data_IF_308359906645
#
_entry.id   IF_308359906645
#
_cell.length_a   1.000
_cell.length_b   1.000
_cell.length_c   1.000
_cell.angle_alpha   90.00
_cell.angle_beta   90.00
_cell.angle_gamma   90.00
#
_symmetry.space_group_name_H-M   'P 1'
#
loop_
_entity.id
_entity.type
_entity.pdbx_description
1 polymer ?
#
# COMPACT_ATOMS: atom_id res chain seq x y z
N UNK A 1 -21.12 -17.87 3.10
CA UNK A 1 -20.29 -18.70 3.77
C UNK A 1 -19.29 -19.22 3.25
N UNK A 2 -19.11 -20.20 2.17
CA UNK A 2 -18.54 -20.85 1.31
C UNK A 2 -16.95 -19.95 1.06
N UNK A 3 -17.21 -18.87 0.34
CA UNK A 3 -16.42 -17.55 -0.24
C UNK A 3 -15.19 -17.07 0.82
N UNK A 4 -15.96 -16.62 2.08
CA UNK A 4 -15.01 -16.22 2.68
C UNK A 4 -13.73 -17.81 3.08
N UNK A 5 -14.49 -18.79 3.61
CA UNK A 5 -13.55 -19.91 3.96
C UNK A 5 -12.31 -20.43 3.12
N UNK A 6 -12.86 -20.26 1.48
CA UNK A 6 -11.85 -20.63 0.80
C UNK A 6 -10.92 -19.59 0.30
N UNK A 7 -11.57 -18.00 0.90
CA UNK A 7 -10.65 -17.16 0.71
C UNK A 7 -9.40 -17.23 1.89
N UNK A 8 -9.64 -17.62 3.24
CA UNK A 8 -8.27 -17.82 3.80
C UNK A 8 -7.53 -18.53 3.74
N UNK A 9 -8.34 -19.90 2.99
CA UNK A 9 -7.34 -20.85 2.36
C UNK A 9 -6.35 -20.34 1.14
N UNK A 10 -7.07 -19.70 0.49
CA UNK A 10 -5.93 -18.92 -0.69
C UNK A 10 -4.98 -17.86 0.16
N UNK A 11 -5.69 -17.37 1.11
CA UNK A 11 -4.61 -16.11 1.73
C UNK A 11 -3.26 -17.08 2.07
N UNK A 12 -3.07 -18.55 2.68
CA UNK A 12 -1.95 -19.12 3.58
C UNK A 12 -1.68 -20.06 2.17
N UNK A 13 -2.19 -19.87 1.23
CA UNK A 13 -1.73 -21.04 -0.35
C UNK A 13 -1.16 -20.20 -0.63
N UNK A 14 -1.06 -19.01 -0.88
CA UNK A 14 -0.64 -17.70 -2.05
C UNK A 14 0.64 -17.73 -2.30
N UNK A 15 1.61 -17.74 -3.32
CA UNK A 15 2.71 -17.90 -3.11
C UNK A 15 3.31 -16.07 -3.16
N UNK A 16 3.47 -15.84 -2.27
CA UNK A 16 3.80 -14.12 -2.00
C UNK A 16 5.48 -14.00 -2.80
N UNK A 17 5.90 -14.62 -3.61
CA UNK A 17 6.91 -13.97 -4.08
C UNK A 17 6.80 -13.87 -4.90
N UNK A 18 5.65 -13.96 -5.94
CA UNK A 18 4.74 -13.63 -7.57
C UNK A 18 4.11 -12.29 -7.36
N UNK A 19 4.50 -11.42 -8.10
CA UNK A 19 3.37 -10.02 -7.84
C UNK A 19 1.93 -10.21 -8.56
N UNK A 20 1.66 -11.12 -9.28
CA UNK A 20 0.52 -12.15 -9.22
C UNK A 20 -0.73 -11.98 -8.16
N UNK A 21 0.29 -12.35 -6.55
CA UNK A 21 -0.70 -12.46 -5.24
C UNK A 21 -0.24 -11.28 -4.77
N UNK A 22 0.06 -10.41 -4.72
CA UNK A 22 -0.69 -8.93 -4.77
C UNK A 22 -1.55 -8.21 -5.75
N UNK A 23 -1.58 -8.46 -6.65
CA UNK A 23 -2.13 -7.98 -7.84
C UNK A 23 -3.35 -8.59 -7.54
N UNK A 24 -3.85 -10.15 -7.04
CA UNK A 24 -4.95 -10.71 -6.71
C UNK A 24 -5.52 -9.76 -5.65
N UNK A 25 -4.85 -9.63 -4.43
CA UNK A 25 -5.62 -8.84 -3.24
C UNK A 25 -5.77 -7.23 -3.55
N UNK A 26 -4.74 -6.67 -4.58
CA UNK A 26 -5.20 -5.29 -4.99
C UNK A 26 -6.78 -5.03 -5.69
N UNK A 27 -7.00 -6.51 -6.36
CA UNK A 27 -8.38 -6.74 -7.27
C UNK A 27 -9.42 -6.96 -6.20
N UNK A 28 -9.16 -7.37 -5.01
CA UNK A 28 -10.36 -7.77 -3.76
C UNK A 28 -10.63 -6.54 -3.39
N UNK A 29 -9.31 -5.76 -3.22
CA UNK A 29 -9.66 -4.43 -2.43
C UNK A 29 -10.46 -3.42 -3.52
N UNK A 30 -10.06 -3.05 -4.67
CA UNK A 30 -10.95 -2.14 -5.78
C UNK A 30 -12.29 -2.82 -5.97
N UNK A 31 -12.92 -4.28 -5.83
CA UNK A 31 -13.86 -4.43 -5.96
C UNK A 31 -14.88 -4.30 -4.72
N UNK A 32 -14.31 -3.48 -3.66
CA UNK A 32 -14.87 -3.25 -2.51
C UNK A 32 -15.29 -2.15 -2.46
N UNK A 33 -14.92 -1.23 -3.64
CA UNK A 33 -15.44 0.43 -4.05
C UNK A 33 -16.25 0.67 -4.90
N UNK A 34 -17.36 -0.47 -5.37
CA UNK A 34 -17.72 -0.66 -6.18
C UNK A 34 -17.66 -0.75 -7.44
N UNK A 35 -16.31 -0.68 -7.93
CA UNK A 35 -15.36 -0.92 -8.98
C UNK A 35 -15.71 -2.68 -10.05
N UNK A 36 -14.88 -2.58 -11.11
CA UNK A 36 -15.01 -4.27 -11.43
C UNK A 36 -13.56 -4.51 -11.30
N UNK A 37 -13.26 -5.02 -9.98
CA UNK A 37 -11.83 -5.52 -9.67
C UNK A 37 -11.91 -7.31 -10.23
N UNK A 38 -12.48 -7.88 -11.09
CA UNK A 38 -12.62 -9.00 -11.40
C UNK A 38 -14.10 -9.01 -12.65
N UNK A 39 -13.23 -9.96 -13.95
CA UNK A 39 -14.21 -9.76 -15.08
C UNK A 39 -15.26 -10.66 -14.61
N UNK A 40 -15.66 -11.95 -13.88
CA UNK A 40 -16.95 -12.65 -13.64
C UNK A 40 -17.71 -11.58 -12.44
N UNK A 41 -17.61 -10.37 -12.22
CA UNK A 41 -18.75 -9.39 -11.62
C UNK A 41 -19.02 -8.27 -12.50
N UNK A 42 -18.98 -8.92 -13.59
CA UNK A 42 -19.62 -8.14 -15.17
C UNK A 42 -20.74 -7.90 -14.93
N UNK A 43 -21.74 -7.12 -15.30
CA UNK A 43 -23.35 -7.14 -15.02
C UNK A 43 -24.29 -7.98 -13.54
N UNK A 44 -23.27 -7.73 -12.47
CA UNK A 44 -23.42 -7.91 -10.88
C UNK A 44 -23.31 -6.41 -10.66
N UNK A 45 -24.36 -5.64 -9.05
CA UNK A 45 -24.48 -4.78 -8.37
C UNK A 45 -23.21 -4.89 -7.87
N UNK A 46 -23.06 -3.33 -7.73
CA UNK A 46 -21.72 -2.74 -7.39
C UNK A 46 -21.78 -2.97 -5.57
N UNK A 47 -20.51 -3.80 -5.43
CA UNK A 47 -20.27 -4.09 -4.14
C UNK A 47 -19.40 -3.17 -3.49
N UNK A 48 -20.42 -1.93 -2.93
CA UNK A 48 -19.64 -0.82 -2.10
C UNK A 48 -19.44 -0.96 -0.54
N UNK A 49 -18.12 -1.16 -0.14
CA UNK A 49 -18.15 -1.90 1.31
C UNK A 49 -17.37 -0.36 1.69
N UNK A 50 -17.69 0.36 2.96
CA UNK A 50 -17.28 1.61 3.56
C UNK A 50 -15.63 1.22 3.95
N UNK A 51 -14.32 1.61 3.76
CA UNK A 51 -13.03 1.31 4.27
C UNK A 51 -12.62 0.63 5.71
N UNK A 52 -13.60 1.32 6.82
CA UNK A 52 -14.05 1.79 8.14
C UNK A 52 -14.39 0.27 8.10
N UNK A 53 -15.68 -0.28 7.27
CA UNK A 53 -15.95 -2.00 8.15
C UNK A 53 -14.87 -2.56 7.18
N UNK A 54 -14.28 -2.80 6.30
CA UNK A 54 -12.89 -3.26 5.62
C UNK A 54 -11.99 -3.71 6.55
N UNK A 55 -11.55 -2.76 7.14
CA UNK A 55 -10.61 -1.83 8.12
C UNK A 55 -11.13 -2.57 9.34
N UNK A 56 -12.19 -3.00 10.26
CA UNK A 56 -12.73 -3.70 10.97
C UNK A 56 -12.88 -5.26 10.82
N UNK A 57 -13.53 -5.56 10.17
CA UNK A 57 -13.62 -7.07 9.53
C UNK A 57 -11.95 -7.87 9.52
N UNK A 58 -11.05 -6.53 9.02
CA UNK A 58 -10.16 -7.86 8.93
C UNK A 58 -8.84 -8.01 10.78
N UNK A 59 -9.16 -7.00 11.52
CA UNK A 59 -8.64 -7.07 12.49
C UNK A 59 -9.86 -7.69 13.71
N UNK A 60 -10.99 -8.19 13.10
CA UNK A 60 -11.48 -9.24 13.91
C UNK A 60 -10.81 -10.57 13.01
N UNK A 61 -10.85 -10.72 12.17
CA UNK A 61 -10.07 -12.35 11.65
C UNK A 61 -9.01 -12.73 11.94
N UNK A 62 -8.38 -11.11 12.17
CA UNK A 62 -7.02 -11.72 12.51
C UNK A 62 -6.67 -11.40 14.11
N UNK A 63 -7.83 -11.16 15.12
CA UNK A 63 -8.09 -11.56 16.32
C UNK A 63 -8.21 -13.16 16.50
N UNK A 64 -9.39 -13.39 15.67
CA UNK A 64 -9.40 -14.85 15.80
C UNK A 64 -8.74 -15.88 15.61
N UNK A 65 -7.96 -15.62 14.55
CA UNK A 65 -6.83 -16.58 13.90
C UNK A 65 -5.16 -16.52 14.73
N UNK A 66 -5.33 -15.29 15.34
CA UNK A 66 -4.34 -15.42 16.64
C UNK A 66 -4.52 -16.19 18.17
N UNK A 67 -5.88 -16.21 18.10
CA UNK A 67 -6.63 -17.06 19.58
C UNK A 67 -6.52 -18.01 18.92
N UNK A 68 -6.93 -19.09 17.83
CA UNK A 68 -6.85 -20.21 17.25
C UNK A 68 -5.45 -20.43 17.50
N UNK A 69 -4.25 -19.95 16.78
CA UNK A 69 -3.02 -20.14 16.60
C UNK A 69 -2.26 -20.47 18.30
N UNK A 70 -2.51 -19.35 19.15
CA UNK A 70 -1.93 -18.95 20.46
C UNK A 70 -2.51 -19.85 21.42
N UNK A 71 -3.54 -20.42 21.19
CA UNK A 71 -4.24 -21.96 21.99
C UNK A 71 -4.21 -23.38 21.53
N UNK A 72 -4.00 -23.34 20.42
CA UNK A 72 -3.14 -24.31 19.32
C UNK A 72 -2.43 -25.53 20.61
N UNK A 73 -2.88 -26.81 20.75
CA UNK A 73 -1.48 -27.55 22.09
C UNK A 73 -0.64 -27.83 21.07
N UNK A 74 -1.10 -28.48 19.77
CA UNK A 74 0.38 -29.00 18.89
C UNK A 74 1.44 -28.31 18.08
N UNK A 75 1.19 -26.86 18.61
CA UNK A 75 2.17 -26.01 17.68
C UNK A 75 3.39 -25.47 19.06
N UNK A 76 4.19 -25.49 19.03
CA UNK A 76 5.47 -24.94 19.63
C UNK A 76 5.42 -23.64 19.35
N UNK A 77 5.83 -22.85 20.19
CA UNK A 77 6.31 -21.39 20.34
C UNK A 77 6.94 -20.70 19.05
N UNK A 78 7.89 -21.89 19.00
CA UNK A 78 8.36 -21.17 17.42
C UNK A 78 7.81 -21.02 16.32
N UNK A 79 6.91 -22.05 15.77
CA UNK A 79 5.77 -22.01 14.76
C UNK A 79 4.69 -21.14 15.35
N UNK A 80 4.19 -21.45 16.24
CA UNK A 80 2.68 -20.01 16.85
C UNK A 80 3.47 -18.87 16.53
N UNK A 81 4.57 -18.17 17.06
CA UNK A 81 5.48 -16.93 16.75
C UNK A 81 5.47 -16.80 15.25
N UNK A 82 6.18 -17.74 14.89
CA UNK A 82 6.68 -17.72 12.85
C UNK A 82 4.48 -17.23 12.26
N UNK A 83 3.58 -17.84 12.46
CA UNK A 83 2.37 -18.07 12.07
C UNK A 83 1.85 -16.21 12.18
N UNK A 84 1.41 -16.65 13.96
CA UNK A 84 1.18 -15.29 13.84
C UNK A 84 1.88 -13.70 13.23
N UNK A 85 3.31 -13.38 13.52
CA UNK A 85 3.78 -12.65 12.59
C UNK A 85 3.78 -12.49 11.28
N UNK A 86 3.68 -13.70 10.62
CA UNK A 86 3.83 -13.77 9.13
C UNK A 86 2.16 -13.29 8.44
N UNK A 87 1.57 -13.83 9.56
CA UNK A 87 -0.39 -13.50 8.94
C UNK A 87 -0.41 -12.00 9.11
N UNK A 88 -0.25 -11.70 10.53
CA UNK A 88 -0.01 -9.91 10.75
C UNK A 88 0.46 -9.30 9.73
N UNK A 89 1.48 -9.38 9.35
CA UNK A 89 2.04 -9.18 7.53
C UNK A 89 1.26 -8.84 6.93
N UNK A 90 0.32 -10.05 6.52
CA UNK A 90 -0.48 -10.25 5.09
C UNK A 90 -1.41 -9.29 5.48
N UNK A 91 -2.33 -9.23 7.17
CA UNK A 91 -3.45 -8.31 6.90
C UNK A 91 -3.02 -7.02 6.95
N UNK A 92 -1.81 -6.50 7.40
CA UNK A 92 -1.33 -4.88 7.43
C UNK A 92 -1.33 -4.76 5.70
N UNK A 93 -0.82 -5.46 5.13
CA UNK A 93 -0.53 -5.41 3.69
C UNK A 93 -1.92 -5.56 2.84
N UNK A 94 -2.77 -6.23 3.22
CA UNK A 94 -3.88 -6.06 3.02
C UNK A 94 -4.72 -4.84 3.02
N UNK A 95 -5.09 -4.80 4.25
CA UNK A 95 -5.76 -3.21 4.46
C UNK A 95 -4.85 -2.38 3.66
N UNK A 96 -3.50 -2.04 3.89
CA UNK A 96 -3.51 -1.09 2.85
C UNK A 96 -3.64 -1.06 1.11
N UNK A 97 -3.58 -2.38 0.58
CA UNK A 97 -4.05 -2.34 -0.59
C UNK A 97 -5.42 -1.85 -0.79
N UNK A 98 -6.28 -2.47 0.22
CA UNK A 98 -7.56 -1.57 -0.02
C UNK A 98 -7.66 -0.25 0.06
N UNK A 99 -7.24 0.11 1.03
CA UNK A 99 -6.89 1.82 1.49
C UNK A 99 -6.70 2.88 0.55
N UNK A 100 -5.53 2.38 -0.29
CA UNK A 100 -5.56 2.73 -1.45
C UNK A 100 -6.17 2.98 -2.47
N UNK A 101 -7.32 2.82 -2.89
CA UNK A 101 -8.44 2.61 -3.63
C UNK A 101 -9.66 3.75 -2.91
N UNK A 102 -9.86 3.92 -1.88
CA UNK A 102 -10.17 4.71 -0.85
C UNK A 102 -9.80 6.20 -0.66
N UNK A 103 -8.85 5.74 -0.74
CA UNK A 103 -7.87 7.47 -0.68
C UNK A 103 -7.66 7.84 -2.00
N UNK A 104 -8.39 9.17 -1.94
CA UNK A 104 -8.60 9.96 -3.62
C UNK A 104 -6.53 10.25 -3.57
N UNK A 105 -5.94 10.06 -5.13
CA UNK A 105 -4.84 10.88 -4.87
C UNK A 105 -5.13 12.25 -5.28
N UNK A 106 -4.84 13.20 -4.48
CA UNK A 106 -5.10 14.19 -4.36
C UNK A 106 -3.75 14.90 -5.00
N UNK A 107 -3.50 14.97 -6.73
CA UNK A 107 -2.88 15.23 -7.28
C UNK A 107 -2.11 16.58 -6.37
N UNK A 108 -1.22 16.56 -5.98
CA UNK A 108 -0.36 18.00 -5.17
C UNK A 108 -0.66 18.78 -6.72
N UNK A 109 -1.37 19.43 -6.68
CA UNK A 109 -1.24 20.55 -7.51
C UNK A 109 -0.18 21.29 -7.77
N UNK A 110 0.90 20.81 -8.96
CA UNK A 110 2.14 21.22 -9.19
C UNK A 110 1.85 22.79 -9.91
N UNK A 111 0.43 23.31 -10.10
CA UNK A 111 0.12 24.35 -10.64
C UNK A 111 0.94 25.65 -9.77
N UNK A 112 0.85 25.63 -8.35
CA UNK A 112 1.18 26.35 -7.17
C UNK A 112 2.69 26.20 -7.03
N UNK A 113 3.52 25.64 -7.78
CA UNK A 113 4.52 25.34 -8.02
C UNK A 113 5.62 25.85 -8.98
N UNK A 114 4.41 26.80 -9.64
CA UNK A 114 5.44 27.41 -10.88
C UNK A 114 7.26 28.60 -9.59
N UNK A 115 7.76 28.01 -9.85
CA UNK A 115 9.11 28.71 -9.55
C UNK A 115 9.07 29.31 -11.11
N UNK A 116 9.28 31.02 -10.93
CA UNK A 116 9.08 31.46 -11.93
C UNK A 116 10.68 31.19 -12.59
N UNK A 117 10.40 30.68 -14.00
CA UNK A 117 12.00 30.02 -14.91
C UNK A 117 13.07 31.76 -14.53
N UNK A 118 12.01 32.86 -14.85
CA UNK A 118 13.23 33.60 -14.73
C UNK A 118 13.92 34.12 -13.01
N UNK A 119 13.70 33.62 -12.32
CA UNK A 119 13.86 33.56 -10.69
C UNK A 119 14.91 32.32 -10.62
N UNK A 120 14.59 30.96 -11.25
CA UNK A 120 15.24 30.10 -11.53
C UNK A 120 16.51 30.07 -11.94
N UNK A 121 16.67 30.78 -13.38
CA UNK A 121 17.91 31.47 -14.13
C UNK A 121 18.46 32.56 -13.16
N UNK A 122 18.11 33.73 -13.30
CA UNK A 122 18.91 34.50 -11.62
C UNK A 122 19.52 33.87 -10.80
N UNK A 123 19.20 33.09 -10.03
CA UNK A 123 19.68 31.90 -9.07
C UNK A 123 20.85 31.41 -9.69
N UNK A 124 20.77 30.49 -10.77
CA UNK A 124 21.62 29.77 -11.06
C UNK A 124 22.61 30.57 -11.71
N UNK A 125 22.62 31.84 -12.27
CA UNK A 125 23.67 32.79 -12.70
C UNK A 125 24.56 33.26 -11.63
N UNK A 126 23.19 33.43 -10.78
CA UNK A 126 24.16 34.13 -10.03
C UNK A 126 25.02 33.27 -9.17
N UNK A 127 24.84 32.14 -8.64
CA UNK A 127 25.80 31.10 -8.29
C UNK A 127 27.53 30.86 -9.00
N UNK A 128 26.92 30.91 -10.74
CA UNK A 128 27.98 30.95 -11.44
C UNK A 128 29.10 32.00 -11.54
N UNK A 129 28.59 32.92 -11.44
CA UNK A 129 29.15 34.79 -11.01
C UNK A 129 29.80 34.70 -9.83
N UNK A 130 29.46 34.24 -8.85
CA UNK A 130 29.82 34.27 -7.94
C UNK A 130 31.37 33.09 -7.66
N UNK A 131 31.17 32.28 -8.24
CA UNK A 131 32.33 30.87 -8.18
C UNK A 131 33.69 31.35 -8.89
N UNK A 132 32.97 31.59 -10.33
CA UNK A 132 33.56 32.85 -11.35
C UNK A 132 34.89 33.59 -10.53
N UNK A 133 34.23 34.69 -9.95
CA UNK A 133 34.84 36.01 -9.39
C UNK A 133 36.13 35.33 -8.03
N UNK A 134 35.13 34.67 -7.04
CA UNK A 134 35.80 33.92 -5.85
C UNK A 134 36.86 33.18 -6.69
N UNK A 135 37.14 32.23 -7.74
CA UNK A 135 37.78 31.91 -7.84
C UNK A 135 39.05 32.67 -8.93
N UNK A 136 38.53 33.88 -9.33
CA UNK A 136 39.49 34.55 -10.08
C UNK A 136 40.10 35.40 -8.96
N UNK A 137 39.43 36.22 -8.04
CA UNK A 137 40.38 36.72 -6.64
C UNK A 137 41.27 35.82 -6.36
N UNK A 138 41.35 34.31 -6.07
CA UNK A 138 42.29 33.50 -5.55
C UNK A 138 43.19 33.10 -6.68
N UNK A 139 42.98 33.44 -7.59
CA UNK A 139 44.04 33.13 -8.51
C UNK A 139 44.76 34.34 -9.50
N UNK A 140 44.89 35.46 -8.42
CA UNK A 140 45.35 36.62 -8.39
C UNK A 140 45.95 36.87 -7.10
N UNK A 141 46.31 36.29 -6.17
CA UNK A 141 46.94 36.13 -4.91
C UNK A 141 48.48 35.29 -5.15
#
# INVERSE_FOLDING_TARGET
KDFLARYLVKLVTLDYAKMSSWEYLDKVGLMHTGQMGFAHRGGKPPLRVEYMHCAILLGYVEDILINAVLTNPDLDISTKNTVMRAFNKIIWIQNDLFARHYISEDKVSTSNLTLAKPLAVGIAAGFVALGCFVQYVLARR
#
